data_IF_192689371529
#
_entry.id   IF_192689371529
#
_cell.length_a   1.000
_cell.length_b   1.000
_cell.length_c   1.000
_cell.angle_alpha   90.00
_cell.angle_beta   90.00
_cell.angle_gamma   90.00
#
_symmetry.space_group_name_H-M   'P 1'
#
loop_
_entity.id
_entity.type
_entity.pdbx_description
1 polymer ?
#
# COMPACT_ATOMS: atom_id res chain seq x y z
N UNK A 1 9.84 16.21 -16.80
CA UNK A 1 10.16 16.72 -15.75
C UNK A 1 8.75 17.44 -15.08
N UNK A 2 8.08 17.12 -15.32
CA UNK A 2 6.31 17.67 -14.85
C UNK A 2 6.03 17.11 -13.67
N UNK A 3 6.12 16.00 -13.30
CA UNK A 3 5.72 14.92 -12.67
C UNK A 3 6.23 15.26 -11.03
N UNK A 4 7.72 15.95 -10.52
CA UNK A 4 8.28 15.86 -9.50
C UNK A 4 7.42 16.67 -8.46
N UNK A 5 6.93 18.05 -8.67
CA UNK A 5 6.26 19.10 -8.47
C UNK A 5 4.79 18.43 -7.58
N UNK A 6 4.04 17.85 -8.31
CA UNK A 6 2.84 16.84 -7.54
C UNK A 6 3.02 15.67 -6.42
N UNK A 7 4.08 15.37 -6.52
CA UNK A 7 4.71 14.21 -5.86
C UNK A 7 5.14 14.90 -4.65
N UNK A 8 6.05 16.17 -4.41
CA UNK A 8 6.28 16.74 -3.59
C UNK A 8 5.45 17.36 -2.75
N UNK A 9 4.09 17.82 -3.23
CA UNK A 9 3.18 18.71 -2.60
C UNK A 9 2.08 17.29 -1.62
N UNK A 10 2.08 15.99 -2.46
CA UNK A 10 1.44 15.19 -1.94
C UNK A 10 2.24 14.49 -0.75
N UNK A 11 3.48 14.31 0.00
CA UNK A 11 3.93 13.96 0.72
C UNK A 11 3.26 14.54 2.16
N UNK A 12 3.83 15.79 2.31
CA UNK A 12 3.14 16.68 3.54
C UNK A 12 1.84 16.30 3.80
N UNK A 13 0.62 16.18 2.57
CA UNK A 13 -0.57 16.13 2.90
C UNK A 13 -0.72 14.73 3.33
N UNK A 14 -0.02 13.62 2.82
CA UNK A 14 -0.60 12.28 3.28
C UNK A 14 0.16 12.59 4.98
N UNK A 15 0.84 12.64 5.26
CA UNK A 15 1.71 12.45 6.81
C UNK A 15 -0.05 13.37 7.41
N UNK A 16 0.00 14.75 7.24
CA UNK A 16 -0.89 15.39 7.67
C UNK A 16 -2.11 15.01 8.41
N UNK A 17 -2.72 14.47 7.15
CA UNK A 17 -4.12 13.34 7.17
C UNK A 17 -4.02 12.27 7.96
N UNK A 18 -2.79 11.76 7.38
CA UNK A 18 -2.65 10.35 8.35
C UNK A 18 -2.62 10.80 10.26
N UNK A 19 -1.36 11.88 10.88
CA UNK A 19 -1.54 12.31 11.85
C UNK A 19 -2.11 13.43 12.28
N UNK A 20 -3.61 13.73 11.59
CA UNK A 20 -4.55 14.39 11.61
C UNK A 20 -5.32 13.66 12.38
N UNK A 21 -5.66 12.69 11.46
CA UNK A 21 -6.84 11.88 11.54
C UNK A 21 -6.92 11.19 13.12
N UNK A 22 -5.58 11.16 13.60
CA UNK A 22 -5.10 9.73 14.98
C UNK A 22 -5.98 11.09 16.02
N UNK A 23 -5.22 12.24 15.76
CA UNK A 23 -5.47 13.03 16.88
C UNK A 23 -6.80 13.24 17.25
N UNK A 24 -7.31 13.50 16.47
CA UNK A 24 -8.78 14.10 15.94
C UNK A 24 -9.69 12.79 16.55
N UNK A 25 -9.46 11.51 15.68
CA UNK A 25 -10.26 10.16 16.31
C UNK A 25 -10.24 10.06 17.94
N UNK A 26 -8.64 10.02 18.56
CA UNK A 26 -8.57 10.06 19.89
C UNK A 26 -9.07 10.69 20.53
N UNK A 27 -9.07 12.24 20.33
CA UNK A 27 -9.87 13.42 21.24
C UNK A 27 -11.03 12.91 21.19
N UNK A 28 -11.81 12.79 20.13
CA UNK A 28 -13.45 12.40 19.73
C UNK A 28 -13.66 10.81 20.09
N UNK A 29 -13.39 9.86 19.48
CA UNK A 29 -13.53 8.77 19.35
C UNK A 29 -13.77 8.25 21.50
N UNK A 30 -12.90 7.56 21.59
CA UNK A 30 -12.69 7.25 23.45
C UNK A 30 -13.48 8.07 24.39
N UNK A 31 -13.50 9.07 24.41
CA UNK A 31 -13.60 9.78 25.23
C UNK A 31 -15.10 11.10 24.85
N UNK A 32 -15.39 11.71 24.18
CA UNK A 32 -16.23 12.31 23.74
C UNK A 32 -17.62 11.75 23.09
N UNK A 33 -16.96 10.76 22.66
CA UNK A 33 -18.70 9.82 22.43
C UNK A 33 -19.07 8.73 23.14
N UNK A 34 -18.07 8.48 24.28
CA UNK A 34 -17.82 7.34 25.15
C UNK A 34 -18.23 6.12 25.39
N UNK A 35 -17.69 5.49 23.70
CA UNK A 35 -17.44 4.48 23.19
C UNK A 35 -15.51 3.51 23.97
N UNK A 36 -15.23 4.18 24.62
CA UNK A 36 -13.80 3.70 25.07
C UNK A 36 -14.23 2.87 26.47
N UNK A 37 -13.63 1.25 26.80
CA UNK A 37 -14.19 0.82 27.88
C UNK A 37 -13.30 1.76 28.89
N UNK A 38 -13.84 1.25 30.09
CA UNK A 38 -12.98 1.84 31.39
C UNK A 38 -11.73 1.93 31.84
N UNK A 39 -10.83 1.53 30.71
CA UNK A 39 -9.54 1.36 30.49
C UNK A 39 -8.89 3.15 30.78
N UNK A 40 -9.23 3.89 30.96
CA UNK A 40 -9.04 5.19 31.81
C UNK A 40 -8.65 5.08 32.78
N UNK A 41 -9.45 3.78 33.85
CA UNK A 41 -8.69 3.79 35.66
C UNK A 41 -7.44 3.99 35.89
N UNK A 42 -6.49 3.72 34.62
CA UNK A 42 -5.42 3.96 34.83
C UNK A 42 -5.05 5.89 35.07
N UNK A 43 -5.29 6.56 34.77
CA UNK A 43 -5.34 7.83 34.67
C UNK A 43 -6.27 8.66 35.30
N UNK A 44 -7.61 8.04 35.93
CA UNK A 44 -8.46 8.40 36.89
C UNK A 44 -7.68 8.35 38.33
N UNK A 45 -6.24 8.63 38.81
CA UNK A 45 -5.77 8.98 39.84
C UNK A 45 -5.74 10.11 39.95
N UNK A 46 -6.51 10.83 41.04
CA UNK A 46 -6.37 11.82 41.78
C UNK A 46 -5.02 12.82 41.24
N UNK A 47 -5.78 13.67 40.09
CA UNK A 47 -4.92 14.87 39.70
C UNK A 47 -4.05 15.16 41.09
N UNK A 48 -2.45 15.42 41.21
CA UNK A 48 -1.82 16.38 42.13
C UNK A 48 -2.46 18.00 42.02
N UNK A 49 -3.22 18.36 40.75
CA UNK A 49 -3.58 19.79 40.75
C UNK A 49 -5.15 20.11 41.24
N UNK A 50 -5.90 18.88 41.68
CA UNK A 50 -6.57 18.94 42.51
C UNK A 50 -8.06 19.30 41.17
N UNK A 51 -7.82 19.27 39.96
CA UNK A 51 -8.97 19.36 39.32
C UNK A 51 -9.81 18.29 38.99
N UNK A 52 -10.67 18.03 39.42
CA UNK A 52 -12.11 17.62 39.23
C UNK A 52 -11.80 16.42 37.98
N UNK A 53 -11.79 14.94 37.99
CA UNK A 53 -11.23 14.72 36.93
C UNK A 53 -11.74 14.69 35.37
N UNK A 54 -12.66 14.89 35.30
CA UNK A 54 -13.76 14.97 34.35
C UNK A 54 -13.28 16.42 33.15
N UNK A 55 -12.98 17.44 33.81
CA UNK A 55 -12.82 18.85 33.28
C UNK A 55 -11.49 18.82 32.36
N UNK A 56 -10.73 18.10 33.19
CA UNK A 56 -9.10 17.81 32.73
C UNK A 56 -9.04 17.11 31.35
N UNK A 57 -9.94 16.20 31.64
CA UNK A 57 -9.96 15.13 30.44
C UNK A 57 -10.63 15.57 29.37
N UNK A 58 -11.58 16.40 29.23
CA UNK A 58 -12.66 16.94 27.98
C UNK A 58 -11.79 17.95 27.86
N UNK A 59 -10.46 18.85 28.61
CA UNK A 59 -9.76 19.63 27.61
C UNK A 59 -8.86 19.35 27.29
N UNK A 60 -8.10 17.90 27.21
CA UNK A 60 -6.93 17.27 27.02
C UNK A 60 -7.31 16.54 25.21
N UNK A 61 -9.05 16.41 25.73
CA UNK A 61 -9.16 15.43 24.28
C UNK A 61 -9.40 16.69 23.22
N UNK A 62 -10.27 17.93 23.71
CA UNK A 62 -10.41 19.37 23.35
C UNK A 62 -9.38 19.70 22.17
N UNK A 63 -8.25 19.64 23.31
CA UNK A 63 -6.69 19.79 22.75
C UNK A 63 -6.30 18.97 21.50
N UNK A 64 -6.53 17.77 21.47
CA UNK A 64 -6.35 16.15 20.72
C UNK A 64 -6.86 16.64 19.49
N UNK A 65 -8.40 17.03 19.57
CA UNK A 65 -8.96 17.29 18.29
C UNK A 65 -8.55 18.84 17.54
N UNK A 66 -8.39 19.76 18.40
CA UNK A 66 -7.71 21.08 17.64
C UNK A 66 -6.39 20.83 16.88
N UNK A 67 -5.45 20.11 17.85
CA UNK A 67 -3.92 19.32 17.34
C UNK A 67 -4.08 18.71 16.11
N UNK A 68 -5.02 18.27 15.70
CA UNK A 68 -5.44 17.03 14.70
C UNK A 68 -6.24 18.30 13.50
N UNK A 69 -7.09 19.34 13.58
CA UNK A 69 -7.74 19.96 12.85
C UNK A 69 -6.45 20.48 12.34
N UNK A 70 -5.97 21.10 12.59
CA UNK A 70 -4.78 22.16 12.94
C UNK A 70 -3.67 21.20 11.70
N UNK A 71 -3.17 19.86 11.40
CA UNK A 71 -2.39 19.50 11.10
C UNK A 71 -3.33 19.09 9.66
N UNK A 72 -4.55 18.96 9.99
CA UNK A 72 -5.20 18.21 8.41
C UNK A 72 -5.62 19.63 7.49
N UNK A 73 -5.95 21.08 8.49
CA UNK A 73 -5.99 22.09 7.50
C UNK A 73 -4.72 22.82 6.93
N UNK A 74 -3.65 22.12 7.75
CA UNK A 74 -2.47 23.12 6.87
C UNK A 74 -1.63 23.88 7.88
N UNK A 75 -2.08 23.89 9.20
CA UNK A 75 -2.15 25.38 9.67
C UNK A 75 -1.17 25.58 10.85
N UNK A 76 -0.41 25.94 11.00
CA UNK A 76 0.73 25.90 11.82
C UNK A 76 1.87 24.71 11.99
N UNK A 77 2.16 24.18 10.92
CA UNK A 77 2.63 22.53 10.62
C UNK A 77 3.87 22.24 11.03
N UNK A 78 4.96 23.22 11.75
CA UNK A 78 6.17 22.96 11.96
C UNK A 78 5.75 22.99 13.34
N UNK A 79 4.94 23.74 14.01
CA UNK A 79 4.98 23.84 15.75
C UNK A 79 3.68 22.16 15.85
N UNK A 80 2.93 22.47 15.23
CA UNK A 80 2.20 21.54 15.62
C UNK A 80 2.97 19.45 15.77
N UNK A 81 3.58 20.26 14.52
CA UNK A 81 4.56 18.45 14.61
C UNK A 81 5.22 18.22 15.48
N UNK A 82 5.96 19.61 15.70
CA UNK A 82 7.18 19.57 17.45
C UNK A 82 6.38 18.78 18.24
N UNK A 83 5.54 19.79 18.45
CA UNK A 83 4.30 19.84 19.66
C UNK A 83 3.96 18.25 19.85
N UNK A 84 3.49 17.56 18.63
CA UNK A 84 3.09 16.40 18.62
C UNK A 84 4.51 15.21 18.75
N UNK A 85 5.29 15.39 18.76
CA UNK A 85 6.63 15.12 18.45
C UNK A 85 6.93 15.17 20.88
N UNK A 86 7.11 16.08 21.05
CA UNK A 86 7.30 16.00 22.22
C UNK A 86 5.99 15.47 23.42
N UNK A 87 4.78 15.87 22.61
CA UNK A 87 3.83 14.70 23.68
C UNK A 87 3.24 13.17 23.71
N UNK A 88 4.42 12.77 22.47
CA UNK A 88 4.50 11.19 22.03
C UNK A 88 5.83 11.16 23.01
N UNK A 89 6.70 11.61 23.24
CA UNK A 89 8.31 11.42 24.00
C UNK A 89 7.26 11.29 25.64
N UNK A 90 6.45 12.42 25.84
CA UNK A 90 5.76 12.67 27.24
C UNK A 90 4.77 11.43 28.08
N UNK A 91 4.44 11.00 26.66
CA UNK A 91 3.51 10.06 26.89
C UNK A 91 4.03 8.43 27.04
N UNK A 92 5.06 8.57 26.11
CA UNK A 92 5.98 6.78 26.25
C UNK A 92 6.76 6.86 27.42
N UNK A 93 7.19 8.24 27.85
CA UNK A 93 8.34 7.86 29.03
C UNK A 93 6.77 8.08 30.34
N UNK A 94 5.76 8.66 30.21
CA UNK A 94 4.73 8.23 31.48
C UNK A 94 4.19 6.87 31.36
N UNK A 95 3.96 6.19 30.38
CA UNK A 95 3.45 5.16 30.14
C UNK A 95 4.52 3.82 31.30
N UNK A 96 5.69 4.21 30.25
CA UNK A 96 7.03 3.72 31.08
C UNK A 96 6.96 3.81 32.48
N UNK A 97 6.64 4.53 32.86
CA UNK A 97 6.76 4.95 34.58
C UNK A 97 5.40 4.01 35.33
N UNK A 98 4.70 4.70 34.76
CA UNK A 98 2.97 4.04 35.22
C UNK A 98 2.73 2.75 35.07
N UNK A 99 3.25 2.06 33.89
CA UNK A 99 2.53 0.91 33.40
C UNK A 99 3.42 0.46 32.37
N UNK A 100 4.44 0.05 32.75
CA UNK A 100 5.30 -0.64 31.98
C UNK A 100 4.85 -1.77 30.78
N UNK A 101 3.87 -2.81 31.54
CA UNK A 101 3.19 -3.48 30.41
C UNK A 101 2.56 -3.34 29.72
N UNK A 102 2.18 -2.06 29.38
CA UNK A 102 1.25 -1.57 28.42
C UNK A 102 2.67 -1.02 27.80
N UNK A 103 4.21 -0.87 27.51
CA UNK A 103 5.02 -0.63 26.29
C UNK A 103 4.76 -1.83 25.31
N UNK A 104 4.56 -3.57 25.92
CA UNK A 104 5.13 -4.72 25.38
C UNK A 104 3.44 -5.11 24.82
N UNK A 105 2.35 -4.34 25.09
CA UNK A 105 1.15 -4.71 24.68
C UNK A 105 1.05 -4.66 23.12
N UNK A 106 0.46 -5.56 22.54
CA UNK A 106 -0.14 -5.65 20.81
C UNK A 106 -0.66 -4.01 20.23
N UNK A 107 -1.30 -3.23 21.19
CA UNK A 107 -1.84 -1.88 21.07
C UNK A 107 -0.99 -0.89 21.49
N UNK A 108 0.45 -1.62 21.73
CA UNK A 108 0.91 -0.74 23.50
C UNK A 108 1.83 0.51 22.70
N UNK A 109 2.06 1.55 23.21
CA UNK A 109 2.76 2.76 23.57
C UNK A 109 4.11 2.76 22.28
N UNK A 110 4.77 1.97 22.29
CA UNK A 110 5.87 1.56 21.82
C UNK A 110 5.77 2.20 20.35
N UNK A 111 4.85 0.34 19.26
CA UNK A 111 4.57 0.59 18.39
C UNK A 111 4.05 1.45 17.53
N UNK A 112 2.99 1.94 18.07
CA UNK A 112 2.47 3.34 17.92
C UNK A 112 2.93 4.76 17.45
N UNK A 113 3.74 4.70 19.11
CA UNK A 113 4.19 6.79 19.26
C UNK A 113 5.45 6.34 18.25
N UNK A 114 6.25 5.09 17.83
CA UNK A 114 6.97 4.78 17.32
C UNK A 114 7.31 5.92 15.76
N UNK A 115 5.96 5.17 15.05
CA UNK A 115 5.61 5.53 14.03
C UNK A 115 5.09 6.97 13.53
N UNK A 116 4.19 7.16 14.96
CA UNK A 116 3.65 8.76 15.00
C UNK A 116 4.83 9.55 15.21
N UNK A 117 5.98 9.12 16.23
CA UNK A 117 7.16 10.15 16.21
C UNK A 117 8.09 10.48 14.47
N UNK A 118 8.02 9.48 14.32
CA UNK A 118 8.73 9.33 13.11
C UNK A 118 8.53 10.23 11.63
N UNK A 119 6.80 10.40 11.67
CA UNK A 119 5.87 10.94 10.60
C UNK A 119 6.39 12.30 11.20
N UNK A 120 5.61 12.59 12.88
CA UNK A 120 5.89 13.63 13.28
C UNK A 120 7.67 14.63 12.87
N UNK A 121 8.71 13.75 12.57
CA UNK A 121 9.76 14.70 12.74
C UNK A 121 9.74 14.98 11.06
N UNK A 122 9.46 13.94 10.32
CA UNK A 122 9.18 14.30 8.23
C UNK A 122 8.39 15.00 8.37
N UNK A 123 7.50 15.62 8.97
CA UNK A 123 6.81 17.09 8.69
C UNK A 123 6.81 17.93 9.14
N UNK A 124 7.94 18.07 10.46
CA UNK A 124 8.50 19.23 10.59
C UNK A 124 9.56 19.57 9.95
N UNK A 125 10.21 18.29 9.39
CA UNK A 125 11.53 18.87 8.57
C UNK A 125 11.30 19.13 7.05
N UNK A 126 9.85 18.64 6.87
CA UNK A 126 9.36 19.35 5.45
C UNK A 126 8.54 20.56 5.34
N UNK A 127 8.16 21.34 7.09
CA UNK A 127 7.07 22.04 6.56
C UNK A 127 8.17 23.51 6.99
N UNK A 128 9.83 23.07 7.25
CA UNK A 128 10.57 24.31 7.69
C UNK A 128 11.25 24.97 6.02
N UNK A 129 11.04 23.37 5.57
CA UNK A 129 11.90 23.96 4.04
C UNK A 129 10.76 24.43 2.90
N UNK A 130 9.78 24.95 3.57
CA UNK A 130 8.92 25.81 2.87
C UNK A 130 9.40 27.42 3.19
N UNK A 131 9.70 27.76 4.33
CA UNK A 131 9.62 28.77 5.00
C UNK A 131 10.94 29.59 4.71
N UNK A 132 12.36 28.82 4.04
CA UNK A 132 13.73 29.08 4.06
C UNK A 132 13.85 28.77 2.65
N UNK A 133 14.16 29.58 1.39
CA UNK A 133 14.64 29.06 0.42
C UNK A 133 16.01 28.33 0.34
N UNK A 134 16.75 28.26 1.24
CA UNK A 134 17.81 27.01 1.35
C UNK A 134 18.17 26.08 1.92
N UNK A 135 17.61 25.76 3.04
CA UNK A 135 17.44 24.52 4.14
C UNK A 135 16.35 23.59 3.83
N UNK A 136 16.56 22.68 2.46
CA UNK A 136 15.54 21.34 2.42
C UNK A 136 16.68 20.65 3.18
N UNK A 137 15.66 19.61 3.86
CA UNK A 137 16.36 18.49 4.50
C UNK A 137 16.74 17.60 3.12
N UNK A 138 17.79 16.73 3.08
CA UNK A 138 18.92 15.81 2.42
C UNK A 138 17.90 14.96 1.47
N UNK A 139 17.49 14.75 0.21
CA UNK A 139 16.44 13.85 -0.33
C UNK A 139 16.52 12.27 0.36
N UNK A 140 17.80 11.90 1.26
CA UNK A 140 17.50 10.45 1.78
C UNK A 140 16.68 10.76 3.04
N UNK A 141 16.45 11.91 3.71
CA UNK A 141 16.44 11.82 5.47
C UNK A 141 14.94 11.44 5.39
N UNK A 142 14.12 12.10 4.89
CA UNK A 142 12.40 11.86 4.86
C UNK A 142 12.31 10.14 4.96
N UNK A 143 12.37 9.36 3.29
CA UNK A 143 12.67 7.77 2.94
C UNK A 143 12.74 7.30 4.18
N UNK A 144 14.32 7.31 4.56
CA UNK A 144 15.23 7.00 5.98
C UNK A 144 14.12 6.78 7.02
N UNK A 145 13.56 8.02 7.52
CA UNK A 145 12.45 8.05 8.77
C UNK A 145 11.67 7.39 8.73
N UNK A 146 10.73 7.25 8.09
CA UNK A 146 9.63 7.01 7.65
C UNK A 146 9.70 5.25 6.93
N UNK A 147 11.24 4.56 6.61
CA UNK A 147 11.60 2.85 6.83
C UNK A 147 11.92 2.94 8.01
N UNK A 148 12.41 3.54 8.77
CA UNK A 148 12.68 2.97 10.36
C UNK A 148 12.19 3.09 11.25
N UNK A 149 10.76 3.99 10.87
CA UNK A 149 9.60 4.29 12.09
C UNK A 149 8.79 3.19 11.82
N UNK A 150 8.46 2.67 10.48
CA UNK A 150 7.73 1.35 9.88
C UNK A 150 8.56 0.36 10.01
N UNK A 151 9.61 0.04 9.90
CA UNK A 151 10.26 -1.21 9.65
C UNK A 151 10.64 -1.84 11.01
N UNK A 152 10.67 -0.65 12.21
CA UNK A 152 10.79 -1.09 13.37
C UNK A 152 9.82 -1.30 13.68
N UNK A 153 8.53 -0.66 13.55
CA UNK A 153 7.39 -1.09 14.27
C UNK A 153 6.45 -2.30 14.10
N UNK A 154 6.92 -2.84 12.30
CA UNK A 154 6.98 -4.05 11.76
C UNK A 154 7.48 -5.02 12.81
N UNK A 155 8.75 -5.16 12.46
CA UNK A 155 9.80 -6.05 13.20
C UNK A 155 8.97 -6.29 14.86
N UNK A 156 8.75 -4.94 15.96
CA UNK A 156 8.27 -4.98 17.26
C UNK A 156 6.98 -6.03 17.06
N UNK A 157 6.11 -5.33 16.53
CA UNK A 157 4.50 -6.10 16.20
C UNK A 157 4.89 -7.60 16.06
N UNK A 158 5.73 -8.02 14.65
CA UNK A 158 6.18 -9.45 14.49
C UNK A 158 6.65 -10.16 15.82
N UNK A 159 7.40 -9.59 16.33
CA UNK A 159 8.42 -10.20 17.63
C UNK A 159 7.78 -10.04 19.11
N UNK A 160 7.25 -8.89 19.41
CA UNK A 160 7.44 -8.47 20.68
C UNK A 160 6.01 -9.61 21.20
N UNK A 161 4.95 -9.22 20.54
CA UNK A 161 3.25 -9.57 20.95
C UNK A 161 3.34 -10.96 20.83
N UNK A 162 3.66 -11.09 19.36
CA UNK A 162 3.49 -12.50 19.10
C UNK A 162 4.36 -14.34 19.37
N UNK A 163 5.61 -13.27 19.49
CA UNK A 163 6.34 -14.59 20.21
C UNK A 163 6.81 -14.59 21.64
N UNK A 164 7.77 -13.09 21.93
CA UNK A 164 7.53 -12.51 23.27
C UNK A 164 6.82 -13.16 24.15
N UNK A 165 5.81 -12.12 24.22
CA UNK A 165 4.43 -12.02 25.02
C UNK A 165 2.93 -12.20 24.13
N UNK A 166 2.78 -13.61 23.94
CA UNK A 166 1.62 -13.75 23.55
C UNK A 166 0.46 -12.86 23.92
N UNK A 167 -0.18 -12.25 22.94
CA UNK A 167 -1.37 -11.22 24.37
C UNK A 167 -2.94 -12.66 23.59
N UNK A 168 -3.37 -12.61 25.33
CA UNK A 168 -4.89 -13.03 25.01
C UNK A 168 -5.75 -12.75 24.08
N UNK A 169 -5.97 -11.46 23.92
CA UNK A 169 -6.70 -10.15 23.00
C UNK A 169 -6.15 -10.58 21.37
N UNK A 170 -5.71 -11.13 21.19
CA UNK A 170 -5.36 -11.35 19.57
C UNK A 170 -5.74 -12.64 19.26
N UNK A 171 -5.32 -13.92 20.49
CA UNK A 171 -5.60 -14.40 20.22
C UNK A 171 -7.02 -15.42 20.09
N UNK A 172 -7.86 -14.43 20.88
CA UNK A 172 -9.67 -14.24 20.97
C UNK A 172 -10.44 -13.29 19.62
N UNK A 173 -9.57 -12.45 19.16
CA UNK A 173 -10.16 -11.86 17.85
C UNK A 173 -9.71 -13.00 16.73
N UNK A 174 -8.49 -13.36 16.82
CA UNK A 174 -8.56 -14.33 15.28
C UNK A 174 -9.57 -15.98 15.80
N UNK A 175 -9.22 -16.06 16.97
CA UNK A 175 -10.77 -17.08 17.21
C UNK A 175 -12.35 -16.93 16.78
N UNK A 176 -12.26 -16.08 17.23
CA UNK A 176 -13.41 -15.48 16.83
C UNK A 176 -13.99 -15.08 15.38
N UNK A 177 -13.30 -14.98 13.96
CA UNK A 177 -13.19 -15.71 12.67
C UNK A 177 -13.55 -16.28 12.58
N UNK A 178 -13.27 -17.93 13.25
CA UNK A 178 -13.47 -19.33 12.60
C UNK A 178 -13.02 -19.71 11.14
N UNK A 179 -11.96 -18.92 10.78
CA UNK A 179 -11.46 -18.65 9.57
C UNK A 179 -10.18 -19.69 9.60
N UNK A 180 -9.62 -19.59 10.64
CA UNK A 180 -8.29 -20.70 11.30
C UNK A 180 -8.21 -21.86 11.15
N UNK A 181 -8.56 -22.60 10.00
CA UNK A 181 -8.55 -24.22 10.64
C UNK A 181 -7.06 -24.82 11.19
N UNK A 182 -6.15 -24.14 11.78
CA UNK A 182 -4.63 -23.91 12.17
C UNK A 182 -5.30 -24.01 14.01
N UNK A 183 -4.17 -24.67 15.37
CA UNK A 183 -4.54 -23.99 16.22
C UNK A 183 -3.88 -22.23 16.30
N UNK A 184 -4.34 -21.95 17.11
CA UNK A 184 -4.56 -20.14 16.82
C UNK A 184 -3.44 -19.81 17.37
N UNK A 185 -2.67 -19.91 18.23
CA UNK A 185 -1.27 -19.58 18.76
C UNK A 185 -0.25 -19.87 17.63
N UNK A 186 -0.01 -21.06 17.05
CA UNK A 186 0.32 -21.36 15.98
C UNK A 186 0.65 -19.89 14.61
N UNK A 187 -0.76 -20.19 14.59
CA UNK A 187 -0.78 -18.83 13.36
C UNK A 187 -0.28 -17.65 13.84
N UNK A 188 -0.47 -17.25 14.80
CA UNK A 188 -0.36 -15.76 15.30
C UNK A 188 1.27 -16.39 15.31
N UNK A 189 2.63 -17.06 15.50
CA UNK A 189 3.54 -17.33 15.71
C UNK A 189 4.19 -17.32 13.97
N UNK A 190 3.63 -17.79 13.25
CA UNK A 190 3.62 -17.32 11.89
C UNK A 190 3.38 -16.06 10.95
N UNK A 191 2.62 -15.64 11.75
CA UNK A 191 2.26 -14.10 11.42
C UNK A 191 3.13 -13.25 11.37
N UNK A 192 3.50 -13.55 13.06
CA UNK A 192 4.80 -13.06 13.60
C UNK A 192 6.15 -12.66 12.64
N UNK A 193 6.65 -13.93 11.76
CA UNK A 193 7.19 -14.19 11.59
C UNK A 193 7.02 -13.54 9.90
N UNK A 194 6.38 -13.08 9.46
CA UNK A 194 5.65 -12.02 7.98
C UNK A 194 5.51 -11.24 8.39
N UNK A 195 5.26 -10.47 9.78
CA UNK A 195 5.74 -9.28 9.93
C UNK A 195 6.81 -8.75 10.61
N UNK A 196 7.53 -9.50 10.61
CA UNK A 196 9.04 -9.44 11.04
C UNK A 196 9.93 -8.88 9.92
N UNK A 197 9.86 -10.05 8.87
CA UNK A 197 10.22 -10.09 7.44
C UNK A 197 9.36 -9.27 6.40
N UNK A 198 8.25 -8.54 7.07
CA UNK A 198 8.08 -7.35 6.20
C UNK A 198 8.80 -6.07 6.70
N UNK A 199 8.96 -5.96 8.07
CA UNK A 199 9.68 -4.70 8.82
C UNK A 199 11.02 -4.93 8.76
N UNK A 200 11.70 -5.57 8.45
CA UNK A 200 13.06 -6.02 7.79
C UNK A 200 12.78 -5.40 6.72
N UNK A 201 12.19 -5.66 5.35
CA UNK A 201 12.21 -5.25 4.23
C UNK A 201 12.15 -4.13 4.32
N UNK A 202 11.35 -3.44 4.82
CA UNK A 202 10.99 -1.97 4.93
C UNK A 202 12.17 -1.20 5.50
N UNK A 203 12.64 -1.61 6.83
CA UNK A 203 13.87 -1.17 7.01
C UNK A 203 14.60 -1.15 5.91
N UNK A 204 15.60 -2.14 5.37
CA UNK A 204 16.46 -2.02 4.77
C UNK A 204 16.10 -1.38 3.27
N UNK A 205 14.89 -1.30 3.10
CA UNK A 205 14.21 -0.26 1.74
C UNK A 205 14.33 -1.75 0.71
N UNK A 206 13.93 -2.70 0.65
CA UNK A 206 13.83 -3.70 -0.47
C UNK A 206 12.39 -3.59 -1.00
N UNK A 207 12.03 -3.38 -2.13
CA UNK A 207 10.75 -3.53 -2.62
C UNK A 207 10.05 -2.45 -2.19
N UNK A 208 10.67 -1.29 -1.68
CA UNK A 208 10.02 -0.34 -0.52
C UNK A 208 7.77 0.06 -1.30
N UNK A 209 8.00 0.28 -2.37
CA UNK A 209 6.93 0.51 -3.06
C UNK A 209 6.08 -0.42 -2.82
N UNK A 210 6.26 -1.76 -3.43
CA UNK A 210 5.20 -2.92 -3.05
C UNK A 210 4.78 -3.54 -1.64
N UNK A 211 5.99 -3.27 -0.51
CA UNK A 211 5.90 -3.36 0.58
C UNK A 211 4.96 -1.68 1.00
N UNK A 212 4.83 -1.17 0.97
CA UNK A 212 4.08 0.35 0.95
C UNK A 212 2.96 -0.01 0.98
N UNK A 213 2.42 -0.77 -0.17
CA UNK A 213 0.97 -0.93 -0.59
C UNK A 213 0.36 -2.51 0.09
N UNK A 214 1.48 -3.26 0.30
CA UNK A 214 1.26 -4.70 1.07
C UNK A 214 0.77 -4.15 2.81
N UNK A 215 1.72 -3.08 2.83
CA UNK A 215 1.14 -3.05 4.51
C UNK A 215 -0.31 -1.89 4.84
N UNK A 216 -0.56 -0.92 3.57
CA UNK A 216 -1.79 -0.34 3.27
C UNK A 216 -2.89 -1.42 3.33
N UNK A 217 -2.51 -2.61 2.44
CA UNK A 217 -3.69 -3.72 2.37
C UNK A 217 -4.05 -4.41 3.64
N UNK A 218 -2.37 -5.09 4.53
CA UNK A 218 -2.91 -5.60 5.80
C UNK A 218 -3.40 -4.83 6.66
N UNK A 219 -3.39 -3.88 6.95
CA UNK A 219 -3.69 -2.90 7.62
C UNK A 219 -5.25 -2.60 7.61
N UNK A 220 -5.45 -2.38 5.98
CA UNK A 220 -6.87 -2.54 5.92
C UNK A 220 -8.05 -3.79 6.07
N UNK A 221 -7.07 -4.73 5.57
CA UNK A 221 -7.63 -6.16 6.11
C UNK A 221 -7.79 -6.20 7.58
N UNK A 222 -6.79 -5.93 8.42
CA UNK A 222 -6.79 -6.24 9.91
C UNK A 222 -7.57 -5.09 10.60
N UNK A 223 -7.77 -3.94 10.09
CA UNK A 223 -9.22 -2.99 10.61
C UNK A 223 -10.17 -3.65 10.36
N UNK A 224 -10.57 -4.21 9.40
CA UNK A 224 -11.73 -4.90 8.81
C UNK A 224 -12.55 -5.91 9.57
N UNK A 225 -11.25 -7.01 9.78
CA UNK A 225 -11.71 -7.92 10.65
C UNK A 225 -11.94 -7.45 12.38
N UNK A 226 -11.14 -6.58 12.55
CA UNK A 226 -11.23 -6.20 14.12
C UNK A 226 -12.48 -5.62 14.28
N UNK A 227 -13.26 -4.77 13.65
CA UNK A 227 -14.31 -3.96 13.20
C UNK A 227 -15.55 -5.28 13.28
N UNK A 228 -15.19 -6.01 12.43
CA UNK A 228 -16.13 -7.38 12.21
C UNK A 228 -16.32 -8.23 13.64
N UNK A 229 -15.25 -8.78 13.97
CA UNK A 229 -15.12 -9.78 15.02
C UNK A 229 -15.24 -8.72 16.28
N UNK A 230 -14.61 -7.63 16.12
CA UNK A 230 -14.42 -7.45 18.13
C UNK A 230 -14.39 -5.45 17.93
N UNK A 231 -15.18 -5.04 17.67
CA UNK A 231 -15.62 -3.16 17.07
C UNK A 231 -15.23 -2.53 18.11
N UNK A 232 -15.81 -2.78 19.70
CA UNK A 232 -14.96 -1.93 20.86
C UNK A 232 -13.64 -2.02 20.95
N UNK A 233 -12.68 -2.70 20.29
CA UNK A 233 -11.05 -2.50 19.76
C UNK A 233 -11.18 -1.40 19.35
N UNK A 234 -11.89 -0.88 17.96
CA UNK A 234 -11.45 -0.08 17.13
C UNK A 234 -11.65 1.41 17.69
N UNK A 235 -12.50 1.49 19.06
CA UNK A 235 -12.42 2.63 19.89
C UNK A 235 -11.50 3.23 21.34
N UNK A 236 -10.81 2.03 20.98
CA UNK A 236 -9.60 1.86 22.33
C UNK A 236 -8.83 3.10 21.74
N UNK A 237 -8.01 4.01 22.68
CA UNK A 237 -7.16 5.28 22.36
C UNK A 237 -6.00 4.44 22.08
N UNK A 238 -5.35 3.50 22.26
CA UNK A 238 -4.35 2.57 21.89
C UNK A 238 -4.37 1.39 20.93
N UNK A 239 -6.18 1.87 20.40
CA UNK A 239 -6.70 0.83 19.67
C UNK A 239 -6.18 0.51 18.44
N UNK A 240 -6.57 -0.68 17.27
CA UNK A 240 -6.18 -0.51 16.49
C UNK A 240 -6.50 0.43 15.15
N UNK A 241 -7.58 1.48 15.20
CA UNK A 241 -7.81 2.03 14.30
C UNK A 241 -6.78 3.30 14.44
N UNK A 242 -6.59 3.97 15.29
CA UNK A 242 -5.70 4.97 15.60
C UNK A 242 -4.25 4.77 15.42
N UNK A 243 -4.07 3.76 15.43
CA UNK A 243 -2.58 3.27 15.17
C UNK A 243 -2.59 3.49 13.48
N UNK A 244 -3.45 2.70 13.14
CA UNK A 244 -3.30 2.04 11.49
C UNK A 244 -3.72 3.51 10.49
N UNK A 245 -4.27 4.39 10.97
CA UNK A 245 -4.36 5.76 10.34
C UNK A 245 -3.26 6.35 10.42
N UNK A 246 -2.24 6.40 11.00
CA UNK A 246 -0.85 6.79 10.83
C UNK A 246 0.01 6.09 9.94
N UNK A 247 0.02 4.53 10.55
CA UNK A 247 0.47 3.67 9.91
C UNK A 247 0.63 3.57 8.11
N UNK A 248 -0.98 4.05 7.91
CA UNK A 248 -1.34 4.05 6.19
C UNK A 248 -0.66 5.36 5.96
N UNK A 249 -0.75 6.45 6.36
CA UNK A 249 -0.48 7.96 6.47
C UNK A 249 1.19 7.80 5.66
N UNK A 250 2.11 7.19 6.78
CA UNK A 250 3.16 6.94 6.66
C UNK A 250 3.61 5.97 5.22
N UNK A 251 2.72 4.68 5.03
CA UNK A 251 3.11 3.87 4.45
C UNK A 251 2.47 4.68 3.04
N UNK A 252 2.04 5.44 2.46
CA UNK A 252 1.75 6.10 1.77
C UNK A 252 2.50 7.10 0.68
N UNK A 253 3.13 7.58 2.15
CA UNK A 253 4.44 8.86 2.18
C UNK A 253 5.44 8.05 1.55
N UNK A 254 5.74 6.93 2.28
CA UNK A 254 6.87 5.80 1.67
C UNK A 254 6.78 5.34 0.21
N UNK A 255 5.53 5.08 -0.01
CA UNK A 255 5.08 4.72 -1.51
C UNK A 255 5.53 6.00 -2.54
N UNK A 256 5.04 7.60 -2.04
CA UNK A 256 5.55 8.31 -2.89
C UNK A 256 6.89 9.11 -2.75
N UNK A 257 7.81 8.66 -1.43
CA UNK A 257 9.03 9.10 -1.53
C UNK A 257 10.58 7.63 -2.21
N UNK A 258 9.46 6.49 -2.31
CA UNK A 258 10.05 6.00 -2.74
C UNK A 258 11.47 5.19 -1.50
N UNK A 259 12.24 4.69 -1.77
CA UNK A 259 13.33 3.75 -1.01
C UNK A 259 14.55 4.72 -0.75
N UNK A 260 14.55 6.00 -1.22
CA UNK A 260 15.64 7.01 -0.71
C UNK A 260 17.10 6.15 -1.22
N UNK A 261 18.08 7.25 -1.23
CA UNK A 261 19.52 6.39 -1.43
C UNK A 261 20.14 5.44 -0.93
N UNK A 262 19.78 5.34 0.47
CA UNK A 262 20.63 4.85 1.22
C UNK A 262 20.16 3.06 1.44
N UNK A 263 18.75 3.09 0.58
CA UNK A 263 18.11 1.94 0.65
C UNK A 263 18.69 0.18 -0.14
N UNK A 264 18.49 -0.35 -0.22
CA UNK A 264 18.60 -1.38 -0.44
C UNK A 264 18.48 -2.11 -2.23
N UNK A 265 17.22 -1.58 -2.31
CA UNK A 265 16.51 -1.07 -3.99
C UNK A 265 17.51 -0.06 -4.39
N UNK A 266 18.53 0.62 -3.98
CA UNK A 266 19.08 1.67 -4.72
C UNK A 266 20.71 1.12 -4.98
N UNK A 267 20.65 0.35 -3.66
CA UNK A 267 21.86 -0.39 -4.17
C UNK A 267 21.97 -1.04 -5.48
N UNK A 268 20.81 -2.15 -5.47
CA UNK A 268 21.07 -3.08 -6.23
C UNK A 268 20.56 -2.44 -7.28
N UNK A 269 20.00 -1.44 -7.57
CA UNK A 269 19.95 -0.60 -9.40
C UNK A 269 20.83 -0.24 -10.03
N UNK A 270 22.03 -0.23 -9.28
CA UNK A 270 22.98 0.02 -9.37
C UNK A 270 23.66 -1.29 -10.06
N UNK A 271 23.51 -2.53 -9.58
CA UNK A 271 24.15 -3.35 -9.96
C UNK A 271 23.62 -4.18 -11.26
N UNK A 272 24.47 -4.21 -12.35
CA UNK A 272 23.82 -4.51 -13.92
C UNK A 272 23.89 -5.94 -13.99
N UNK A 273 24.00 -6.83 -12.95
CA UNK A 273 23.36 -8.41 -12.63
C UNK A 273 21.92 -8.33 -12.42
N UNK A 274 21.52 -7.02 -11.29
CA UNK A 274 20.27 -6.84 -10.93
C UNK A 274 19.12 -6.26 -11.66
N UNK A 275 20.11 -5.55 -12.89
CA UNK A 275 19.11 -4.90 -13.33
C UNK A 275 18.81 -5.80 -14.65
N UNK A 276 19.73 -6.61 -14.81
CA UNK A 276 19.54 -7.81 -16.33
C UNK A 276 18.30 -8.66 -15.25
N UNK A 277 18.51 -8.67 -14.20
CA UNK A 277 17.61 -9.81 -13.36
C UNK A 277 16.26 -9.40 -13.84
N UNK A 278 15.85 -8.36 -13.47
CA UNK A 278 14.85 -7.39 -13.05
C UNK A 278 14.55 -7.28 -14.87
N UNK A 279 15.04 -7.24 -15.66
CA UNK A 279 14.59 -7.02 -17.43
C UNK A 279 14.21 -8.16 -17.54
N UNK A 280 14.65 -9.31 -17.38
CA UNK A 280 14.59 -10.65 -17.60
C UNK A 280 13.27 -11.09 -17.45
N UNK A 281 12.83 -10.59 -15.44
CA UNK A 281 11.75 -10.79 -15.02
C UNK A 281 10.42 -10.11 -15.43
N UNK A 282 10.85 -8.79 -15.74
CA UNK A 282 9.67 -8.44 -16.52
C UNK A 282 9.08 -8.48 -17.89
N UNK A 283 10.44 -9.08 -18.33
CA UNK A 283 10.13 -9.74 -19.94
C UNK A 283 8.78 -10.83 -19.48
N UNK A 284 9.62 -11.70 -18.52
CA UNK A 284 8.70 -13.09 -18.04
C UNK A 284 7.44 -12.79 -17.83
N UNK A 285 7.62 -11.49 -17.13
CA UNK A 285 5.90 -11.58 -16.29
C UNK A 285 5.10 -11.42 -17.80
N UNK A 286 5.66 -9.87 -19.01
CA UNK A 286 4.71 -9.18 -20.31
C UNK A 286 4.59 -10.54 -20.70
N UNK A 287 5.50 -11.56 -21.08
CA UNK A 287 5.22 -12.69 -21.64
C UNK A 287 4.18 -13.73 -20.84
N UNK A 288 4.27 -13.89 -20.19
CA UNK A 288 3.22 -14.46 -19.16
C UNK A 288 1.67 -13.84 -19.16
N UNK A 289 2.04 -12.13 -19.43
CA UNK A 289 0.85 -11.68 -19.21
C UNK A 289 -0.23 -11.99 -21.19
N UNK A 290 0.75 -11.72 -21.71
CA UNK A 290 0.55 -11.87 -23.40
C UNK A 290 -0.09 -13.20 -23.62
N UNK A 291 0.40 -14.41 -22.97
CA UNK A 291 -0.39 -15.82 -23.66
C UNK A 291 -1.25 -15.84 -22.22
N UNK A 292 -1.78 -15.05 -21.37
CA UNK A 292 -2.93 -15.22 -20.95
C UNK A 292 -4.19 -14.59 -21.72
N UNK A 293 -3.78 -12.88 -21.52
CA UNK A 293 -4.40 -12.26 -22.50
C UNK A 293 -5.20 -12.76 -24.01
N UNK A 294 -3.95 -13.39 -24.77
CA UNK A 294 -4.42 -14.18 -26.17
C UNK A 294 -5.24 -15.45 -25.88
N UNK A 295 -5.42 -16.07 -24.73
CA UNK A 295 -6.11 -17.14 -24.51
C UNK A 295 -7.75 -16.91 -24.00
N UNK A 296 -7.39 -15.89 -23.27
CA UNK A 296 -9.22 -14.92 -22.48
C UNK A 296 -9.85 -14.50 -23.89
N UNK A 297 -8.96 -13.66 -24.81
CA UNK A 297 -9.70 -13.67 -25.89
C UNK A 297 -10.08 -14.86 -27.09
N UNK A 298 -9.43 -15.54 -27.02
CA UNK A 298 -10.02 -16.07 -27.37
C UNK A 298 -10.82 -17.14 -27.01
N UNK A 299 -11.35 -17.15 -25.72
CA UNK A 299 -12.52 -17.85 -25.00
C UNK A 299 -13.88 -16.75 -25.36
N UNK A 300 -13.40 -15.41 -24.86
CA UNK A 300 -14.58 -14.61 -25.37
C UNK A 300 -14.94 -14.10 -26.63
N UNK A 301 -13.91 -14.47 -28.07
CA UNK A 301 -14.42 -14.88 -29.56
C UNK A 301 -15.63 -15.65 -29.59
N UNK A 302 -14.99 -16.95 -29.08
CA UNK A 302 -15.78 -17.86 -29.20
C UNK A 302 -17.32 -18.39 -28.51
N UNK A 303 -17.57 -17.47 -27.29
CA UNK A 303 -18.93 -17.03 -26.21
C UNK A 303 -19.50 -15.84 -26.99
N UNK A 304 -18.70 -14.68 -27.62
CA UNK A 304 -19.34 -13.54 -28.33
C UNK A 304 -20.49 -13.91 -29.16
N UNK A 305 -21.59 -13.27 -29.26
CA UNK A 305 -22.82 -13.50 -29.83
C UNK A 305 -22.94 -12.89 -30.94
N UNK A 306 -22.20 -11.41 -31.14
CA UNK A 306 -22.03 -10.84 -31.95
C UNK A 306 -21.09 -10.48 -32.65
N UNK A 307 -20.82 -10.56 -33.95
CA UNK A 307 -19.87 -10.75 -34.92
C UNK A 307 -18.58 -10.06 -34.91
N UNK A 308 -19.27 -8.72 -34.83
CA UNK A 308 -18.33 -7.63 -34.71
C UNK A 308 -17.36 -7.72 -33.80
N UNK A 309 -17.82 -7.95 -32.59
CA UNK A 309 -17.23 -8.09 -31.18
C UNK A 309 -15.96 -9.73 -31.69
N UNK A 310 -16.69 -10.90 -31.82
CA UNK A 310 -15.97 -11.69 -32.48
C UNK A 310 -14.28 -11.64 -33.05
N UNK A 311 -14.96 -11.25 -34.15
CA UNK A 311 -13.67 -10.46 -34.99
C UNK A 311 -12.65 -9.66 -34.57
N UNK A 312 -13.02 -8.64 -33.54
CA UNK A 312 -12.38 -7.62 -32.94
C UNK A 312 -11.23 -8.61 -31.59
N UNK A 313 -11.86 -9.63 -30.98
CA UNK A 313 -11.68 -10.53 -30.00
C UNK A 313 -10.97 -11.85 -30.81
N UNK A 314 -11.11 -12.18 -31.95
CA UNK A 314 -9.99 -13.28 -32.59
C UNK A 314 -8.82 -12.22 -32.99
N UNK A 315 -9.21 -11.09 -33.79
CA UNK A 315 -8.11 -9.99 -33.73
C UNK A 315 -7.29 -9.88 -32.83
N UNK A 316 -7.52 -9.62 -31.77
CA UNK A 316 -6.72 -9.74 -30.30
C UNK A 316 -5.89 -10.51 -30.13
N UNK A 317 -6.78 -11.74 -30.19
CA UNK A 317 -6.07 -13.02 -29.54
C UNK A 317 -4.49 -13.31 -30.25
N UNK A 318 -4.53 -12.91 -31.85
CA UNK A 318 -3.74 -13.32 -32.44
C UNK A 318 -2.52 -12.26 -32.46
N UNK A 319 -2.62 -10.94 -32.14
CA UNK A 319 -1.81 -9.65 -31.98
C UNK A 319 -1.22 -10.54 -30.52
N UNK A 320 -1.60 -10.47 -29.32
CA UNK A 320 -1.21 -10.82 -28.31
C UNK A 320 -0.34 -12.13 -28.55
N UNK A 321 -0.51 -13.40 -29.60
CA UNK A 321 0.06 -14.55 -29.51
C UNK A 321 1.47 -14.08 -30.02
N UNK A 322 1.19 -12.88 -31.39
CA UNK A 322 2.78 -12.80 -31.59
C UNK A 322 4.17 -12.36 -30.78
N UNK A 323 3.15 -10.90 -30.09
CA UNK A 323 3.78 -10.41 -28.63
C UNK A 323 4.49 -10.72 -27.87
N UNK A 324 3.57 -12.23 -27.30
CA UNK A 324 4.31 -12.89 -26.26
C UNK A 324 5.52 -14.12 -27.04
N UNK A 325 5.50 -14.30 -28.34
CA UNK A 325 6.71 -14.92 -29.23
C UNK A 325 8.09 -14.08 -29.37
N UNK A 326 7.48 -12.56 -29.28
CA UNK A 326 8.26 -11.74 -29.68
C UNK A 326 9.14 -10.85 -28.48
N UNK A 327 8.25 -11.39 -27.23
CA UNK A 327 9.06 -11.54 -25.74
C UNK A 327 9.65 -12.69 -25.57
N UNK A 328 9.24 -13.77 -25.93
CA UNK A 328 10.64 -15.02 -25.58
C UNK A 328 11.74 -15.00 -26.79
N UNK A 329 11.68 -14.06 -27.89
CA UNK A 329 13.03 -13.92 -28.39
C UNK A 329 13.84 -12.95 -27.88
N UNK A 330 12.89 -11.53 -27.04
CA UNK A 330 13.72 -10.68 -26.21
C UNK A 330 14.30 -11.17 -25.29
N UNK A 331 13.29 -12.39 -24.14
CA UNK A 331 14.64 -12.57 -23.46
C UNK A 331 15.71 -13.81 -23.83
N UNK A 332 15.66 -15.01 -24.66
CA UNK A 332 16.69 -15.20 -25.43
C UNK A 332 17.20 -14.40 -25.78
N UNK A 333 17.86 -13.37 -26.02
CA UNK A 333 18.15 -12.38 -26.64
C UNK A 333 19.48 -11.84 -25.22
N UNK A 334 18.56 -11.45 -24.34
CA UNK A 334 19.11 -10.87 -23.11
C UNK A 334 19.75 -12.14 -22.29
N UNK A 335 19.73 -13.62 -23.23
CA UNK A 335 20.60 -14.56 -22.38
C UNK A 335 19.50 -15.27 -21.33
N UNK A 336 18.17 -15.02 -20.50
CA UNK A 336 17.26 -15.62 -19.99
C UNK A 336 16.46 -17.19 -21.06
N UNK A 337 16.28 -17.58 -20.42
CA UNK A 337 15.52 -18.89 -21.19
C UNK A 337 13.77 -18.33 -20.69
N UNK A 338 12.72 -18.84 -22.23
CA UNK A 338 11.57 -18.21 -21.56
C UNK A 338 10.84 -19.47 -20.54
N UNK A 339 10.19 -19.23 -19.40
CA UNK A 339 9.76 -20.12 -18.37
C UNK A 339 8.54 -21.07 -18.43
N UNK A 340 8.97 -21.99 -18.80
CA UNK A 340 7.47 -23.27 -19.00
C UNK A 340 6.03 -22.70 -18.21
N UNK A 341 5.68 -21.51 -17.95
CA UNK A 341 4.47 -21.56 -17.64
C UNK A 341 2.98 -20.72 -17.85
N UNK A 342 3.84 -21.32 -19.73
CA UNK A 342 2.68 -21.23 -20.62
C UNK A 342 1.43 -21.91 -20.35
N UNK A 343 1.29 -23.13 -19.81
CA UNK A 343 0.08 -23.90 -19.79
C UNK A 343 -0.55 -23.40 -18.13
N UNK A 344 -0.08 -23.20 -17.63
CA UNK A 344 -0.48 -22.69 -16.10
C UNK A 344 -1.62 -21.01 -16.66
N UNK A 345 -0.39 -20.34 -17.51
CA UNK A 345 -1.19 -18.78 -17.57
C UNK A 345 -2.22 -19.04 -18.63
N UNK A 346 -2.36 -20.22 -19.47
CA UNK A 346 -3.34 -20.23 -20.37
C UNK A 346 -4.64 -20.98 -19.40
N UNK A 347 -4.47 -21.70 -18.40
CA UNK A 347 -5.42 -22.33 -17.58
C UNK A 347 -6.35 -21.28 -16.86
N UNK A 348 -5.57 -20.15 -16.14
CA UNK A 348 -6.12 -19.53 -15.71
C UNK A 348 -6.73 -18.58 -16.32
N UNK A 349 -6.05 -17.77 -17.28
CA UNK A 349 -7.06 -17.18 -17.92
C UNK A 349 -7.77 -17.31 -19.07
N UNK A 350 -8.19 -18.77 -19.39
CA UNK A 350 -9.35 -19.69 -19.86
C UNK A 350 -10.56 -19.65 -18.87
N UNK A 351 -10.34 -19.90 -17.37
CA UNK A 351 -11.39 -19.38 -16.24
C UNK A 351 -11.59 -18.03 -16.65
N UNK A 352 -10.37 -16.65 -16.30
CA UNK A 352 -10.80 -15.53 -16.53
C UNK A 352 -12.20 -15.25 -17.62
N UNK A 353 -11.40 -15.84 -19.37
CA UNK A 353 -12.40 -15.74 -20.29
C UNK A 353 -13.89 -16.21 -19.89
N UNK A 354 -13.60 -17.39 -19.49
CA UNK A 354 -15.37 -17.45 -18.97
C UNK A 354 -15.95 -16.96 -17.93
N UNK A 355 -15.37 -16.72 -17.19
CA UNK A 355 -16.40 -15.66 -16.15
C UNK A 355 -16.65 -14.57 -17.01
N UNK A 356 -15.53 -13.49 -17.60
CA UNK A 356 -16.07 -12.38 -18.26
C UNK A 356 -16.90 -12.73 -19.69
N UNK A 357 -16.89 -13.88 -19.93
CA UNK A 357 -18.15 -13.95 -21.14
C UNK A 357 -19.53 -14.51 -20.72
N UNK A 358 -19.42 -15.07 -19.34
CA UNK A 358 -21.04 -15.15 -18.35
C UNK A 358 -21.33 -13.91 -18.18
N UNK A 359 -20.48 -12.99 -17.82
CA UNK A 359 -21.00 -11.78 -17.51
C UNK A 359 -21.36 -10.56 -18.67
N UNK A 360 -21.11 -11.25 -19.77
CA UNK A 360 -21.73 -10.83 -20.78
C UNK A 360 -20.81 -9.85 -21.98
N UNK A 361 -20.62 -9.56 -23.26
CA UNK A 361 -19.75 -9.09 -24.14
C UNK A 361 -19.19 -7.94 -23.18
N UNK A 362 -20.12 -6.73 -22.72
CA UNK A 362 -19.64 -5.59 -21.74
C UNK A 362 -19.08 -6.00 -21.53
N UNK A 363 -18.94 -7.40 -20.23
CA UNK A 363 -18.02 -7.27 -19.00
C UNK A 363 -16.61 -7.55 -19.63
N UNK A 364 -16.86 -8.63 -20.82
CA UNK A 364 -15.61 -9.10 -21.33
C UNK A 364 -14.53 -7.60 -21.81
N UNK A 365 -15.43 -6.69 -22.44
CA UNK A 365 -14.54 -5.40 -23.38
C UNK A 365 -14.19 -4.78 -22.23
N UNK A 366 -14.68 -4.70 -20.83
CA UNK A 366 -13.97 -3.59 -20.19
C UNK A 366 -13.02 -4.53 -19.55
N UNK A 367 -12.83 -5.64 -19.14
CA UNK A 367 -11.42 -6.59 -18.59
C UNK A 367 -10.55 -6.19 -19.84
N UNK A 368 -11.17 -6.05 -20.39
CA UNK A 368 -10.03 -6.79 -21.56
C UNK A 368 -9.41 -5.28 -22.07
N UNK A 369 -9.96 -3.69 -21.59
CA UNK A 369 -9.55 -2.38 -22.09
C UNK A 369 -8.55 -2.27 -20.52
N UNK A 370 -9.02 -2.69 -19.60
CA UNK A 370 -8.63 -2.75 -18.02
C UNK A 370 -7.08 -3.58 -18.94
N UNK A 371 -6.90 -4.72 -19.26
CA UNK A 371 -5.82 -5.37 -19.43
C UNK A 371 -4.91 -4.69 -19.81
N UNK A 372 -5.26 -4.14 -21.31
CA UNK A 372 -4.44 -3.24 -22.31
C UNK A 372 -3.91 -2.45 -21.77
N UNK A 373 -4.55 -1.06 -21.28
CA UNK A 373 -4.04 -0.15 -20.19
C UNK A 373 -3.44 -0.57 -19.10
N UNK A 374 -3.51 -1.80 -18.81
CA UNK A 374 -2.24 -2.14 -18.01
C UNK A 374 -0.96 -2.57 -18.43
N UNK A 375 -1.15 -3.05 -19.92
CA UNK A 375 -0.14 -3.44 -20.58
C UNK A 375 1.05 -2.73 -21.01
N UNK A 376 0.51 -1.53 -21.56
CA UNK A 376 1.41 -0.22 -22.05
C UNK A 376 1.99 0.05 -20.95
N UNK A 377 1.81 0.13 -19.80
CA UNK A 377 2.36 1.11 -18.36
C UNK A 377 4.15 -0.30 -18.49
N UNK A 378 3.55 -1.37 -18.56
CA UNK A 378 4.36 -2.85 -18.32
C UNK A 378 5.35 -2.39 -19.68
N UNK A 379 5.21 -2.61 -20.92
CA UNK A 379 6.24 -2.47 -22.00
C UNK A 379 6.79 -0.93 -21.43
N UNK A 380 6.53 0.01 -21.42
CA UNK A 380 7.09 1.14 -20.93
C UNK A 380 8.13 1.27 -19.56
N UNK A 381 7.85 0.43 -18.40
CA UNK A 381 8.35 0.14 -17.32
C UNK A 381 9.52 -0.97 -18.13
N UNK A 382 9.91 -1.99 -18.85
CA UNK A 382 10.50 -2.79 -19.73
C UNK A 382 11.59 -2.00 -20.54
N UNK A 383 10.98 -0.74 -21.03
CA UNK A 383 11.57 0.02 -21.96
C UNK A 383 12.79 1.12 -21.18
N UNK A 384 12.01 1.59 -20.02
CA UNK A 384 13.00 2.06 -19.05
C UNK A 384 14.13 1.54 -18.29
N UNK A 385 13.97 0.11 -18.49
CA UNK A 385 14.76 -1.20 -17.95
C UNK A 385 16.36 -1.14 -18.81
N UNK A 386 16.47 -0.91 -20.25
CA UNK A 386 16.97 -1.38 -21.14
C UNK A 386 18.51 -0.11 -20.84
N UNK A 387 19.55 -0.90 -21.50
CA UNK A 387 21.36 -0.17 -21.40
C UNK A 387 20.94 0.98 -22.51
N UNK A 388 21.24 1.82 -22.68
CA UNK A 388 21.26 2.95 -24.23
C UNK A 388 21.65 1.88 -25.19
N UNK A 389 22.62 1.33 -25.08
CA UNK A 389 23.22 0.20 -26.63
C UNK A 389 21.71 -0.78 -27.00
N UNK A 390 20.81 -0.61 -26.40
CA UNK A 390 19.79 -1.88 -26.72
C UNK A 390 18.79 -1.45 -27.15
N UNK A 391 19.40 -0.83 -27.99
CA UNK A 391 18.10 0.55 -29.22
C UNK A 391 17.19 -1.33 -30.24
N UNK A 392 17.91 -2.56 -30.66
CA UNK A 392 16.85 -3.36 -31.23
C UNK A 392 15.77 -3.46 -30.10
N UNK A 393 15.83 -3.89 -29.03
CA UNK A 393 15.06 -4.11 -28.14
C UNK A 393 14.25 -3.43 -27.52
N UNK A 394 14.82 -2.17 -27.82
CA UNK A 394 13.74 -0.75 -27.37
C UNK A 394 12.88 -0.47 -28.55
N UNK A 395 13.40 -0.40 -29.65
CA UNK A 395 12.59 -0.61 -30.67
C UNK A 395 11.06 -1.34 -31.08
N UNK A 396 11.52 -2.86 -30.76
CA UNK A 396 10.43 -3.48 -30.50
C UNK A 396 9.88 -3.49 -28.94
N UNK A 397 10.02 -2.92 -27.95
CA UNK A 397 9.05 -2.69 -27.35
C UNK A 397 8.31 -1.43 -27.08
N UNK A 398 8.52 -0.34 -28.30
CA UNK A 398 8.18 0.39 -28.74
C UNK A 398 7.08 0.16 -29.75
N UNK A 399 7.27 -0.60 -30.41
CA UNK A 399 6.78 -1.23 -31.31
C UNK A 399 5.12 -1.78 -31.13
N UNK A 400 5.77 -3.11 -30.21
CA UNK A 400 4.64 -3.73 -29.45
C UNK A 400 3.39 -2.62 -28.65
N UNK A 401 3.93 -1.41 -27.77
CA UNK A 401 3.11 -0.83 -27.05
C UNK A 401 2.67 0.10 -28.01
N UNK A 402 3.03 0.79 -29.12
CA UNK A 402 2.04 1.29 -30.15
C UNK A 402 1.33 0.54 -30.66
N UNK A 403 1.01 -1.00 -30.51
CA UNK A 403 -0.13 -1.78 -31.25
C UNK A 403 -1.01 -1.82 -30.33
N UNK A 404 -0.20 -2.01 -28.97
CA UNK A 404 -1.27 -1.93 -27.40
C UNK A 404 -2.16 -0.26 -27.64
N UNK A 405 -1.63 0.93 -28.07
CA UNK A 405 -2.39 1.32 -28.18
C UNK A 405 -3.45 1.54 -29.38
N UNK A 406 -3.52 0.85 -30.42
CA UNK A 406 -4.14 0.58 -31.30
C UNK A 406 -5.38 -0.54 -30.76
N UNK A 407 -4.76 -1.21 -29.71
CA UNK A 407 -5.75 -2.53 -29.08
C UNK A 407 -6.73 -1.30 -27.97
N UNK A 408 -6.18 -1.18 -27.04
CA UNK A 408 -6.66 0.08 -26.60
C UNK A 408 -7.89 1.22 -27.25
N UNK A 409 -7.70 1.90 -28.23
CA UNK A 409 -8.51 2.69 -29.58
C UNK A 409 -9.85 1.59 -29.70
N UNK A 410 -9.65 0.48 -30.32
CA UNK A 410 -10.51 -0.25 -30.95
C UNK A 410 -11.61 -0.70 -29.89
N UNK A 411 -11.07 -1.09 -28.70
CA UNK A 411 -12.02 -1.89 -27.43
C UNK A 411 -12.81 -0.68 -26.79
N UNK A 412 -12.42 1.05 -27.26
CA UNK A 412 -13.23 1.84 -26.45
C UNK A 412 -14.29 2.62 -27.65
N UNK A 413 -13.87 2.06 -29.07
CA UNK A 413 -14.76 2.69 -30.54
C UNK A 413 -15.91 1.42 -30.10
N UNK A 414 -15.50 0.34 -29.73
CA UNK A 414 -15.99 -1.11 -29.72
C UNK A 414 -17.46 -0.26 -28.47
N UNK A 415 -16.89 -0.22 -27.13
CA UNK A 415 -17.59 0.13 -26.38
C UNK A 415 -18.63 0.91 -26.53
N UNK A 416 -18.39 2.33 -26.90
CA UNK A 416 -18.84 3.42 -27.65
C UNK A 416 -20.18 2.99 -28.63
N UNK A 417 -19.58 1.92 -29.69
CA UNK A 417 -20.78 1.99 -30.69
C UNK A 417 -21.81 0.83 -29.87
N UNK A 418 -21.63 -0.09 -29.07
CA UNK A 418 -22.48 -0.53 -28.41
C UNK A 418 -23.38 0.32 -27.09
N UNK A 419 -22.98 1.10 -26.84
CA UNK A 419 -23.46 2.19 -26.13
C UNK A 419 -24.38 2.83 -26.52
N UNK A 420 -24.08 3.28 -28.22
CA UNK A 420 -25.34 3.82 -28.92
C UNK A 420 -26.06 3.07 -29.27
N UNK A 421 -25.72 1.71 -30.02
CA UNK A 421 -26.84 1.05 -30.16
C UNK A 421 -28.26 0.53 -28.89
N UNK A 422 -27.33 0.24 -27.88
CA UNK A 422 -28.26 0.45 -26.78
C UNK A 422 -29.30 1.51 -26.42
N UNK A 423 -29.17 3.01 -26.63
CA UNK A 423 -29.78 4.07 -26.47
C UNK A 423 -30.77 4.63 -27.66
N UNK A 424 -30.72 3.83 -28.77
CA UNK A 424 -31.71 3.74 -30.10
C UNK A 424 -32.53 3.01 -30.06
N UNK A 425 -32.23 1.60 -29.04
CA UNK A 425 -33.56 0.55 -28.89
C UNK A 425 -34.38 1.27 -27.86
N UNK A 426 -34.07 2.43 -27.18
CA UNK A 426 -35.23 2.97 -25.99
C UNK A 426 -35.80 4.11 -26.85
#
# INVERSE_FOLDING_TARGET
MSGDRRDEAQVPLLLRVGLGAVWVYEGLVPNLLGLGPDSFMLFARPSLLGWGGGSLSLVMDGFKVLLGVCLVVGWIVPWAAALQCGLLLVSTFGIAVVAPKLLIYPTGAISKNLTLFAAGLCLGMLGHAGDRTGDRPPAWVVPLLLRVGLGVMWLYEGLVPKWLWPSQAEVEIVARTGMIPVHVPLFLRLLGCVEAALGLMVLVGLGTRGMAVLQVGLLGVFTAVVGWTSPAYLADPLGTLSKNLALVGSALALYRTGSGSLALDAWLARNATWQRWRLLANLQGNRAIEIGASEAYRVQAQAAGDPTAQELFQKLSLDEAHHAEDLGSLIRRHGGRPLPVASLCRGLAWVLGCLTAILGTRASLRFDLWLEEGGQALYARCAGLLPPEAGITARALQAMQTQEGQHVRLLRDHLRARRAAMRGKR
#
